data_IF_203291234680
#
_entry.id   IF_203291234680
#
_cell.length_a   1.000
_cell.length_b   1.000
_cell.length_c   1.000
_cell.angle_alpha   90.00
_cell.angle_beta   90.00
_cell.angle_gamma   90.00
#
_symmetry.space_group_name_H-M   'P 1'
#
loop_
_entity.id
_entity.type
_entity.pdbx_description
1 polymer ?
#
# COMPACT_ATOMS: atom_id res chain seq x y z
N UNK A 1 21.08 -46.61 9.74
CA UNK A 1 21.05 -45.45 10.20
C UNK A 1 20.77 -44.84 9.05
N UNK A 2 20.18 -44.34 8.68
CA UNK A 2 19.39 -43.13 7.50
C UNK A 2 18.37 -42.06 7.97
N UNK A 3 19.00 -40.92 8.26
CA UNK A 3 18.46 -39.57 8.53
C UNK A 3 18.46 -39.30 7.32
N UNK A 4 16.74 -39.03 7.21
CA UNK A 4 16.60 -38.50 5.53
C UNK A 4 16.08 -37.00 6.10
N UNK A 5 17.14 -36.20 5.75
CA UNK A 5 16.56 -34.81 6.12
C UNK A 5 16.08 -34.33 4.84
N UNK A 6 14.82 -33.82 5.08
CA UNK A 6 13.76 -33.16 4.51
C UNK A 6 14.52 -31.49 4.19
N UNK A 7 14.99 -31.06 3.17
CA UNK A 7 14.75 -29.52 3.26
C UNK A 7 13.98 -29.17 2.48
N UNK A 8 13.29 -28.21 3.48
CA UNK A 8 11.58 -27.35 2.98
C UNK A 8 12.76 -26.46 2.12
N UNK A 9 12.48 -26.41 1.00
CA UNK A 9 12.83 -24.77 0.24
C UNK A 9 11.57 -24.07 0.41
N UNK A 10 11.99 -23.43 1.13
CA UNK A 10 11.53 -21.83 1.34
C UNK A 10 11.34 -21.08 0.15
N UNK A 11 10.70 -21.36 -0.96
CA UNK A 11 10.67 -20.38 -2.55
C UNK A 11 10.43 -19.03 -1.50
N UNK A 12 11.16 -18.46 -0.77
CA UNK A 12 11.13 -16.83 -0.63
C UNK A 12 11.24 -16.31 -2.59
N UNK A 13 9.77 -15.68 -2.81
CA UNK A 13 9.62 -14.72 -3.76
C UNK A 13 10.91 -13.58 -3.60
N UNK A 14 12.20 -13.48 -4.29
CA UNK A 14 12.99 -12.82 -4.30
C UNK A 14 12.34 -11.45 -4.97
N UNK A 15 11.52 -10.94 -4.39
CA UNK A 15 11.03 -10.06 -5.36
C UNK A 15 12.82 -9.40 -5.09
N UNK A 16 13.06 -8.75 -6.60
CA UNK A 16 14.96 -8.24 -6.10
C UNK A 16 14.24 -6.78 -6.05
N UNK A 17 14.42 -6.64 -4.83
CA UNK A 17 14.65 -4.79 -4.50
C UNK A 17 15.48 -4.15 -4.59
N UNK A 18 15.34 -3.96 -6.62
CA UNK A 18 16.26 -3.22 -6.63
C UNK A 18 16.28 -1.72 -6.76
N UNK A 19 17.39 -1.11 -6.06
CA UNK A 19 17.72 0.09 -5.71
C UNK A 19 17.42 0.95 -6.77
N UNK A 20 16.97 2.29 -6.83
CA UNK A 20 16.45 3.22 -7.78
C UNK A 20 17.45 4.36 -7.31
N UNK A 21 17.19 5.21 -8.22
CA UNK A 21 18.31 6.09 -8.92
C UNK A 21 17.76 7.22 -8.96
N UNK A 22 18.25 8.90 -8.52
CA UNK A 22 18.16 9.60 -8.93
C UNK A 22 18.80 10.65 -10.05
N UNK A 23 18.45 11.03 -10.94
CA UNK A 23 19.75 11.75 -11.91
C UNK A 23 20.99 12.60 -11.20
N UNK A 24 21.02 12.34 -10.01
CA UNK A 24 22.11 13.22 -9.37
C UNK A 24 22.65 11.51 -8.62
N UNK A 25 22.43 10.72 -8.67
CA UNK A 25 22.74 9.56 -8.48
C UNK A 25 22.60 9.58 -6.87
N UNK A 26 21.53 10.11 -6.41
CA UNK A 26 21.24 9.62 -4.95
C UNK A 26 19.98 8.50 -4.69
N UNK A 27 19.77 7.90 -3.88
CA UNK A 27 19.35 6.73 -3.79
C UNK A 27 17.84 7.32 -3.66
N UNK A 28 17.14 6.77 -4.38
CA UNK A 28 15.36 7.18 -4.43
C UNK A 28 14.51 6.44 -3.41
N UNK A 29 14.37 6.48 -2.26
CA UNK A 29 13.84 5.80 -1.27
C UNK A 29 12.21 5.93 -1.41
N UNK A 30 11.89 4.72 -1.37
CA UNK A 30 10.34 4.24 -1.22
C UNK A 30 9.97 4.19 -3.32
N UNK A 31 11.30 4.27 -3.97
CA UNK A 31 10.87 4.18 -5.33
C UNK A 31 10.89 2.62 -5.55
N UNK A 32 9.68 2.13 -6.52
CA UNK A 32 10.24 0.66 -7.13
C UNK A 32 9.96 0.63 -8.54
N UNK A 33 10.91 0.01 -9.22
CA UNK A 33 10.94 -0.37 -10.34
C UNK A 33 9.17 -0.91 -11.39
N UNK A 34 9.57 -0.52 -12.36
CA UNK A 34 7.77 -0.32 -13.08
C UNK A 34 7.80 -1.27 -13.62
N UNK A 35 9.01 -1.88 -14.40
CA UNK A 35 9.35 -3.04 -15.23
C UNK A 35 9.80 -4.20 -14.62
N UNK A 36 10.19 -5.09 -15.09
CA UNK A 36 11.13 -6.44 -15.02
C UNK A 36 12.70 -6.24 -15.23
N UNK A 37 12.82 -5.47 -16.27
CA UNK A 37 13.38 -5.22 -17.51
C UNK A 37 15.08 -5.05 -16.04
N UNK A 38 15.96 -5.28 -16.45
CA UNK A 38 17.31 -4.92 -15.16
C UNK A 38 17.86 -3.53 -15.27
N UNK A 39 17.64 -2.75 -16.38
CA UNK A 39 17.11 -1.22 -16.23
C UNK A 39 16.07 -0.91 -16.89
N UNK A 40 15.19 0.57 -15.83
CA UNK A 40 14.00 0.76 -15.70
C UNK A 40 13.72 1.87 -15.07
N UNK A 41 12.89 2.83 -15.63
CA UNK A 41 12.79 3.48 -14.63
C UNK A 41 11.28 3.08 -13.23
N UNK A 42 11.80 3.87 -12.34
CA UNK A 42 11.14 3.77 -11.42
C UNK A 42 10.23 4.84 -10.62
N UNK A 43 8.96 4.49 -9.76
CA UNK A 43 8.05 5.65 -9.51
C UNK A 43 8.37 5.29 -8.11
N UNK A 44 7.54 6.63 -7.56
CA UNK A 44 7.47 6.38 -5.96
C UNK A 44 6.25 5.38 -5.76
N UNK A 45 6.19 4.37 -4.40
CA UNK A 45 5.52 3.52 -4.23
C UNK A 45 3.93 3.59 -4.63
N UNK A 46 3.58 5.15 -4.05
CA UNK A 46 2.38 5.73 -4.16
C UNK A 46 1.95 6.04 -5.33
N UNK A 47 2.77 5.89 -6.58
CA UNK A 47 2.91 6.40 -8.04
C UNK A 47 2.46 5.08 -8.47
N UNK A 48 1.73 5.62 -9.86
CA UNK A 48 1.46 4.63 -10.82
C UNK A 48 2.10 5.33 -12.43
N UNK A 49 2.86 3.83 -12.68
CA UNK A 49 3.81 3.48 -13.32
C UNK A 49 3.23 3.87 -14.90
N UNK A 50 3.87 4.58 -16.03
CA UNK A 50 2.70 4.55 -17.23
C UNK A 50 4.42 3.62 -18.00
N UNK A 51 3.45 3.05 -19.12
CA UNK A 51 4.21 2.40 -20.18
C UNK A 51 5.49 2.76 -21.35
N UNK A 52 5.25 4.72 -21.07
CA UNK A 52 5.90 5.51 -21.62
C UNK A 52 7.04 6.02 -21.04
N UNK A 53 7.44 5.37 -19.93
CA UNK A 53 8.57 5.32 -19.28
C UNK A 53 8.52 6.81 -17.96
N UNK A 54 6.94 6.87 -17.72
CA UNK A 54 7.09 8.21 -16.60
C UNK A 54 6.14 7.59 -15.46
N UNK A 55 5.09 8.09 -14.71
CA UNK A 55 4.91 8.28 -13.42
C UNK A 55 3.95 9.17 -13.31
N UNK A 56 2.52 8.51 -12.91
CA UNK A 56 1.18 9.69 -12.26
C UNK A 56 1.20 9.51 -10.79
N UNK A 57 1.64 10.80 -10.23
CA UNK A 57 1.43 10.67 -8.40
C UNK A 57 0.09 10.96 -8.34
N UNK A 58 -0.51 10.15 -8.02
CA UNK A 58 -1.82 9.92 -7.50
C UNK A 58 -1.90 9.83 -6.03
N UNK A 59 -1.30 9.71 -4.86
CA UNK A 59 -1.20 9.25 -3.49
C UNK A 59 -1.38 10.81 -2.42
N UNK A 60 -0.87 11.79 -3.42
CA UNK A 60 -0.76 13.14 -2.53
C UNK A 60 -1.42 14.32 -3.36
N UNK A 61 -1.94 15.35 -3.19
CA UNK A 61 -2.17 16.60 -4.20
C UNK A 61 -0.87 17.34 -4.06
N UNK A 62 -0.48 18.27 -5.24
CA UNK A 62 -1.14 17.47 -6.35
C UNK A 62 -0.72 16.43 -7.35
N UNK A 63 -1.98 16.32 -7.87
CA UNK A 63 -1.74 14.99 -9.25
C UNK A 63 -1.04 15.14 -10.25
N UNK A 64 0.23 14.75 -10.32
CA UNK A 64 1.26 14.88 -10.75
C UNK A 64 1.70 14.10 -11.91
N UNK A 65 1.72 13.93 -13.53
CA UNK A 65 2.68 13.28 -14.24
C UNK A 65 3.93 14.02 -14.30
N UNK A 66 4.82 12.98 -13.69
CA UNK A 66 6.15 13.15 -13.49
C UNK A 66 7.17 11.93 -14.18
N UNK A 67 8.21 12.56 -14.23
CA UNK A 67 9.80 11.76 -14.17
C UNK A 67 10.55 11.70 -12.95
N UNK A 68 9.91 10.08 -12.75
CA UNK A 68 10.70 9.30 -11.62
C UNK A 68 12.39 9.47 -11.99
N UNK A 69 12.12 8.18 -10.98
CA UNK A 69 14.27 8.10 -10.52
C UNK A 69 14.36 6.33 -12.04
N UNK A 70 15.59 6.17 -11.73
CA UNK A 70 15.89 4.80 -12.53
C UNK A 70 16.73 3.56 -11.47
N UNK A 71 16.52 2.83 -12.08
CA UNK A 71 17.72 1.29 -11.54
C UNK A 71 18.62 1.34 -11.99
N UNK A 72 19.26 2.14 -12.80
CA UNK A 72 20.11 2.31 -13.47
C UNK A 72 21.14 3.78 -13.04
N UNK A 73 22.24 3.73 -11.96
CA UNK A 73 22.58 4.79 -10.92
C UNK A 73 23.60 5.94 -12.28
N UNK A 74 24.29 5.39 -13.21
CA UNK A 74 24.40 6.12 -14.64
C UNK A 74 23.69 6.64 -15.30
N UNK A 75 22.10 6.72 -15.09
CA UNK A 75 21.58 6.77 -16.30
C UNK A 75 21.66 6.90 -17.50
N UNK A 76 21.75 5.76 -17.93
CA UNK A 76 21.84 5.27 -19.08
C UNK A 76 20.78 4.95 -20.52
N UNK A 77 21.00 4.30 -21.46
CA UNK A 77 19.46 4.46 -22.45
C UNK A 77 17.96 3.64 -22.20
N UNK A 78 18.19 2.96 -21.01
CA UNK A 78 16.66 2.25 -20.09
C UNK A 78 16.22 3.56 -19.30
N UNK A 79 16.75 4.87 -18.71
CA UNK A 79 16.08 5.68 -18.20
C UNK A 79 15.56 6.90 -18.91
N UNK A 80 14.21 7.36 -18.48
CA UNK A 80 13.68 8.29 -19.10
C UNK A 80 14.65 9.85 -19.34
N UNK A 81 14.70 10.05 -20.65
CA UNK A 81 15.65 10.67 -20.96
C UNK A 81 14.98 12.83 -20.87
N UNK A 82 13.37 12.26 -21.04
CA UNK A 82 13.41 14.35 -20.99
C UNK A 82 13.35 13.94 -18.99
N UNK A 83 13.36 15.63 -18.82
CA UNK A 83 13.12 16.46 -17.96
C UNK A 83 14.44 16.30 -16.80
N UNK A 84 15.76 15.32 -17.18
CA UNK A 84 16.23 14.96 -16.18
C UNK A 84 17.52 15.92 -15.69
N UNK A 85 17.62 16.83 -16.14
CA UNK A 85 18.40 18.06 -15.76
C UNK A 85 17.38 18.99 -14.64
N UNK A 86 16.06 18.88 -14.69
CA UNK A 86 15.34 18.99 -13.53
C UNK A 86 15.11 18.36 -12.16
N UNK A 87 15.24 18.97 -11.24
CA UNK A 87 15.30 18.72 -9.94
C UNK A 87 15.57 16.82 -9.87
N UNK A 88 17.10 17.23 -9.95
CA UNK A 88 18.01 16.08 -10.11
C UNK A 88 18.05 15.33 -9.35
N UNK A 89 17.74 15.75 -7.91
CA UNK A 89 17.47 15.03 -6.72
C UNK A 89 16.39 14.08 -6.21
N UNK A 90 15.33 14.36 -7.50
CA UNK A 90 14.29 14.30 -6.72
C UNK A 90 13.23 13.59 -8.46
N UNK A 91 11.93 13.83 -8.48
CA UNK A 91 11.04 13.59 -9.13
C UNK A 91 10.45 15.15 -9.88
N UNK A 92 10.83 14.95 -11.26
CA UNK A 92 10.58 16.19 -11.77
C UNK A 92 8.82 16.24 -12.76
N UNK A 93 8.05 17.31 -12.39
CA UNK A 93 6.71 17.30 -12.87
C UNK A 93 7.14 17.55 -14.27
N UNK A 94 6.17 17.37 -14.87
CA UNK A 94 5.75 17.32 -16.50
C UNK A 94 4.40 17.43 -16.61
N UNK A 95 4.06 18.90 -17.55
CA UNK A 95 2.77 19.74 -17.83
C UNK A 95 2.45 19.41 -19.06
N UNK A 96 1.40 19.11 -19.68
CA UNK A 96 1.08 20.26 -21.13
C UNK A 96 0.59 21.28 -20.56
N UNK A 97 1.14 21.67 -22.33
CA UNK A 97 1.16 23.60 -22.43
C UNK A 97 0.30 23.83 -23.71
N UNK A 98 -0.23 22.35 -24.11
CA UNK A 98 -1.12 22.88 -25.78
C UNK A 98 -1.05 21.86 -26.75
N UNK A 99 -0.85 22.32 -28.18
CA UNK A 99 -0.98 21.31 -28.59
C UNK A 99 0.00 22.06 -30.00
N UNK A 100 0.95 21.07 -30.42
CA UNK A 100 1.62 21.66 -31.77
C UNK A 100 0.88 22.21 -32.90
N UNK A 101 1.59 22.39 -34.09
CA UNK A 101 0.44 22.76 -35.28
C UNK A 101 0.03 21.71 -35.84
N UNK A 102 0.82 20.08 -35.61
CA UNK A 102 0.43 18.86 -35.90
C UNK A 102 -0.57 18.61 -34.98
N UNK A 103 -1.34 18.79 -33.89
CA UNK A 103 -1.94 18.44 -33.10
C UNK A 103 -1.52 17.65 -31.92
N UNK A 104 -0.19 17.42 -31.95
CA UNK A 104 0.50 16.66 -31.38
C UNK A 104 0.38 17.08 -29.36
N UNK A 105 0.28 16.54 -28.32
CA UNK A 105 0.16 17.22 -27.58
C UNK A 105 1.69 17.95 -27.00
N UNK A 106 1.47 18.88 -26.33
CA UNK A 106 3.31 19.58 -26.03
C UNK A 106 3.18 19.32 -24.23
N UNK A 107 4.41 19.57 -23.68
CA UNK A 107 4.65 19.11 -22.69
C UNK A 107 5.40 20.04 -22.22
N UNK A 108 5.82 20.56 -20.89
CA UNK A 108 7.06 21.18 -20.55
C UNK A 108 7.67 20.45 -19.25
N UNK A 109 9.02 20.62 -19.00
CA UNK A 109 9.77 20.14 -17.44
C UNK A 109 9.39 21.17 -16.06
N UNK A 110 8.84 20.57 -15.17
CA UNK A 110 8.17 21.97 -14.35
C UNK A 110 7.36 22.75 -14.65
N UNK A 111 7.26 23.99 -14.76
CA UNK A 111 5.96 24.83 -15.00
C UNK A 111 6.26 25.85 -16.35
N UNK A 112 4.60 26.17 -16.70
CA UNK A 112 4.74 27.18 -17.69
C UNK A 112 4.93 28.69 -17.34
N UNK A 113 4.67 29.62 -18.42
CA UNK A 113 5.00 30.77 -18.00
C UNK A 113 3.55 31.51 -19.43
N UNK A 114 2.66 31.87 -19.03
CA UNK A 114 1.96 32.78 -20.48
C UNK A 114 2.89 33.99 -21.06
N UNK A 115 3.16 33.96 -22.26
CA UNK A 115 3.67 35.08 -23.12
C UNK A 115 3.59 35.04 -24.66
N UNK A 116 2.77 36.38 -24.62
CA UNK A 116 2.14 37.07 -25.41
C UNK A 116 0.45 36.13 -25.57
N UNK A 117 0.34 35.45 -24.75
CA UNK A 117 -0.64 34.75 -25.37
C UNK A 117 -0.95 33.37 -25.28
N UNK A 118 0.65 32.75 -25.38
CA UNK A 118 1.16 31.39 -25.75
C UNK A 118 1.27 30.63 -24.59
N UNK A 119 1.30 29.28 -24.01
CA UNK A 119 1.62 29.04 -22.80
C UNK A 119 3.50 28.43 -23.39
N UNK A 120 4.50 28.83 -22.30
CA UNK A 120 5.73 28.39 -22.88
C UNK A 120 6.47 27.58 -21.75
N UNK A 121 7.73 26.85 -21.65
CA UNK A 121 8.35 26.43 -20.67
C UNK A 121 8.64 27.77 -19.82
N UNK A 122 9.22 27.23 -18.73
CA UNK A 122 9.61 28.25 -17.68
C UNK A 122 11.43 27.97 -18.19
N UNK A 123 12.13 29.18 -18.24
CA UNK A 123 13.27 29.15 -18.41
C UNK A 123 13.93 29.25 -19.73
N UNK A 124 12.74 29.03 -20.77
CA UNK A 124 13.18 28.81 -22.10
C UNK A 124 12.94 27.38 -22.46
N UNK A 125 13.24 26.60 -21.80
CA UNK A 125 13.11 25.22 -22.19
C UNK A 125 12.40 25.01 -23.50
N UNK A 126 12.67 24.33 -24.24
CA UNK A 126 12.02 23.55 -25.69
C UNK A 126 10.90 22.71 -25.19
N UNK A 127 9.33 23.08 -25.28
CA UNK A 127 7.78 21.92 -25.29
C UNK A 127 8.88 20.75 -26.22
N UNK A 128 8.44 19.40 -25.69
CA UNK A 128 8.18 18.49 -26.41
C UNK A 128 7.01 17.55 -26.14
N UNK A 129 7.01 16.70 -27.21
CA UNK A 129 5.78 15.37 -27.12
C UNK A 129 6.25 14.42 -26.52
N UNK A 130 5.37 13.75 -25.87
CA UNK A 130 5.29 11.93 -25.52
C UNK A 130 4.80 11.32 -25.84
N UNK A 131 5.37 10.09 -26.26
CA UNK A 131 4.53 9.02 -26.76
C UNK A 131 3.37 8.46 -25.73
N UNK A 132 1.53 7.66 -26.03
CA UNK A 132 1.08 7.54 -25.36
C UNK A 132 1.22 6.35 -24.13
N UNK A 133 1.11 6.71 -23.27
CA UNK A 133 1.06 5.14 -21.78
C UNK A 133 -0.10 4.94 -21.65
N UNK A 134 0.16 3.92 -21.36
CA UNK A 134 -0.57 3.13 -20.54
C UNK A 134 -0.66 2.34 -18.86
N UNK A 135 -1.44 2.61 -18.18
CA UNK A 135 -1.54 2.25 -16.85
C UNK A 135 -0.39 1.09 -16.56
N UNK A 136 0.37 0.20 -15.91
CA UNK A 136 1.22 -0.76 -15.61
C UNK A 136 0.45 -1.34 -14.12
N UNK A 137 -0.10 -2.64 -14.57
CA UNK A 137 -0.92 -3.52 -13.36
C UNK A 137 0.68 -3.56 -12.86
N UNK A 138 0.29 -4.62 -11.71
CA UNK A 138 1.06 -4.98 -10.59
C UNK A 138 1.89 -4.76 -9.92
N UNK A 139 2.47 -2.96 -10.10
CA UNK A 139 3.74 -2.58 -10.10
C UNK A 139 3.08 -1.22 -9.14
N UNK A 140 3.51 -0.71 -8.27
CA UNK A 140 3.55 0.57 -7.52
C UNK A 140 2.13 0.60 -6.97
N UNK A 141 1.65 1.82 -6.98
CA UNK A 141 0.01 1.90 -6.48
C UNK A 141 -1.10 0.87 -7.06
N UNK A 142 -0.46 0.02 -8.43
CA UNK A 142 -1.45 -0.73 -8.79
C UNK A 142 -0.95 -2.18 -8.00
N UNK A 143 -0.04 -2.45 -7.52
CA UNK A 143 0.85 -3.36 -6.86
C UNK A 143 -0.37 -5.02 -6.89
N UNK A 144 -1.46 -4.33 -6.20
CA UNK A 144 -2.21 -5.77 -5.58
C UNK A 144 -3.39 -5.69 -7.17
N UNK A 145 -3.54 -5.23 -8.30
CA UNK A 145 -4.05 -5.05 -9.22
C UNK A 145 -4.31 -5.94 -10.64
N UNK A 146 -5.03 -6.75 -10.71
CA UNK A 146 -4.92 -7.80 -11.64
C UNK A 146 -5.93 -7.32 -13.31
N UNK A 147 -5.18 -8.00 -13.92
CA UNK A 147 -6.22 -7.60 -15.25
C UNK A 147 -7.37 -8.99 -14.91
N UNK A 148 -8.63 -8.19 -15.06
CA UNK A 148 -9.84 -9.45 -15.17
C UNK A 148 -9.53 -9.68 -17.18
N UNK A 149 -8.94 -10.35 -17.17
CA UNK A 149 -9.91 -11.04 -18.47
C UNK A 149 -11.10 -11.27 -18.93
N UNK A 150 -12.01 -10.55 -19.18
CA UNK A 150 -13.22 -10.67 -19.60
C UNK A 150 -13.30 -11.28 -20.45
N UNK A 151 -12.95 -13.23 -20.81
CA UNK A 151 -13.59 -13.63 -21.95
C UNK A 151 -15.42 -13.04 -22.31
N UNK A 152 -15.01 -12.33 -23.16
CA UNK A 152 -16.37 -12.39 -23.72
C UNK A 152 -17.22 -13.40 -24.22
N UNK A 153 -18.09 -14.03 -22.96
CA UNK A 153 -19.19 -14.63 -22.99
C UNK A 153 -20.09 -14.40 -23.47
N UNK A 154 -20.71 -13.65 -24.42
CA UNK A 154 -22.41 -13.41 -24.38
C UNK A 154 -23.22 -14.27 -23.96
N UNK A 155 -23.63 -14.10 -22.81
CA UNK A 155 -25.05 -14.60 -22.32
C UNK A 155 -25.77 -14.09 -21.30
N UNK A 156 -27.26 -13.32 -21.84
CA UNK A 156 -28.33 -13.34 -21.51
C UNK A 156 -28.46 -13.68 -20.03
N UNK A 157 -29.01 -12.91 -18.95
CA UNK A 157 -28.88 -13.13 -17.80
C UNK A 157 -29.66 -14.59 -16.89
N UNK A 158 -29.89 -14.46 -15.87
CA UNK A 158 -31.27 -14.38 -14.71
C UNK A 158 -29.94 -15.26 -13.28
N UNK A 159 -30.16 -14.02 -12.86
CA UNK A 159 -30.29 -14.15 -10.92
C UNK A 159 -31.08 -15.54 -10.53
N UNK A 160 -30.23 -16.12 -9.83
CA UNK A 160 -30.71 -17.18 -8.71
C UNK A 160 -29.79 -16.82 -7.21
N UNK A 161 -30.53 -16.64 -6.53
CA UNK A 161 -29.70 -17.50 -4.78
C UNK A 161 -29.99 -18.84 -4.71
N UNK A 162 -29.11 -18.89 -3.22
CA UNK A 162 -29.28 -19.81 -2.64
C UNK A 162 -27.96 -21.10 -2.83
N UNK A 163 -26.97 -21.55 -1.92
CA UNK A 163 -26.51 -22.10 -1.29
C UNK A 163 -26.52 -23.40 -1.61
N UNK A 164 -25.22 -24.21 -1.35
CA UNK A 164 -24.51 -25.45 -1.22
C UNK A 164 -23.74 -26.32 -1.34
N UNK A 165 -22.60 -26.20 -0.18
CA UNK A 165 -21.41 -27.45 -0.36
C UNK A 165 -21.76 -28.72 -1.36
N UNK A 166 -20.06 -28.59 -1.66
CA UNK A 166 -19.73 -30.12 -2.15
C UNK A 166 -19.41 -30.30 -3.66
N UNK A 167 -18.18 -30.35 -4.02
CA UNK A 167 -17.30 -31.26 -4.87
C UNK A 167 -18.29 -32.46 -6.11
N UNK A 168 -18.50 -31.67 -7.11
CA UNK A 168 -17.91 -33.05 -8.14
C UNK A 168 -17.17 -32.85 -9.38
N UNK A 169 -16.18 -33.22 -9.60
CA UNK A 169 -15.05 -33.00 -11.19
C UNK A 169 -16.04 -33.51 -12.26
N UNK A 170 -16.46 -33.01 -13.45
CA UNK A 170 -16.75 -33.73 -14.89
C UNK A 170 -15.51 -32.86 -15.47
N UNK A 171 -14.54 -34.26 -15.85
CA UNK A 171 -13.62 -33.91 -16.76
C UNK A 171 -14.52 -34.08 -18.28
N UNK A 172 -13.69 -33.15 -19.33
CA UNK A 172 -14.31 -33.07 -20.63
C UNK A 172 -12.66 -32.77 -21.51
N UNK A 173 -12.61 -33.86 -22.12
CA UNK A 173 -11.90 -34.38 -23.70
C UNK A 173 -10.78 -34.24 -23.71
N UNK A 174 -9.98 -35.11 -23.42
CA UNK A 174 -8.70 -35.61 -24.59
C UNK A 174 -7.81 -36.13 -24.30
N UNK A 175 -7.62 -37.41 -24.71
CA UNK A 175 -6.44 -38.55 -24.55
C UNK A 175 -5.24 -38.08 -23.41
N UNK A 176 -5.05 -39.13 -22.45
CA UNK A 176 -4.44 -39.98 -21.97
C UNK A 176 -4.00 -39.66 -20.30
N UNK A 177 -4.44 -40.64 -19.13
CA UNK A 177 -3.92 -40.93 -18.19
C UNK A 177 -4.59 -40.78 -16.64
N UNK A 178 -6.00 -40.74 -16.64
CA UNK A 178 -6.67 -41.22 -15.59
C UNK A 178 -5.79 -42.27 -14.03
N UNK A 179 -5.45 -41.20 -13.34
CA UNK A 179 -4.48 -41.79 -12.22
C UNK A 179 -5.66 -41.27 -11.29
N UNK A 180 -5.94 -42.15 -10.00
CA UNK A 180 -6.59 -41.92 -9.33
C UNK A 180 -6.06 -40.69 -7.90
N UNK A 181 -5.87 -39.76 -7.75
CA UNK A 181 -5.59 -38.97 -6.35
C UNK A 181 -6.75 -38.46 -5.86
N UNK A 182 -7.84 -39.09 -5.46
CA UNK A 182 -8.53 -38.80 -4.32
C UNK A 182 -8.29 -38.67 -2.78
N UNK A 183 -6.67 -39.01 -2.28
CA UNK A 183 -6.70 -38.78 -0.91
C UNK A 183 -5.81 -37.72 -1.23
N UNK A 184 -5.15 -36.85 -2.27
CA UNK A 184 -3.98 -36.06 -1.93
C UNK A 184 -4.52 -34.43 -1.47
N UNK A 185 -6.04 -33.97 -1.12
CA UNK A 185 -6.34 -32.58 -0.51
C UNK A 185 -6.48 -32.36 0.42
N UNK A 186 -6.17 -33.74 1.28
CA UNK A 186 -6.48 -33.55 2.82
C UNK A 186 -5.05 -33.03 3.28
N UNK A 187 -4.20 -33.19 3.14
CA UNK A 187 -2.69 -33.27 3.50
C UNK A 187 -2.43 -31.66 3.46
N UNK A 188 -2.98 -30.92 2.49
CA UNK A 188 -2.43 -29.57 2.35
C UNK A 188 -2.33 -28.30 3.47
N UNK A 189 -3.78 -28.00 4.10
CA UNK A 189 -4.65 -27.21 5.31
C UNK A 189 -4.07 -27.81 6.75
N UNK A 190 -3.65 -28.77 7.04
CA UNK A 190 -3.80 -29.29 8.69
C UNK A 190 -2.45 -28.60 9.16
N UNK A 191 -1.19 -28.93 8.28
CA UNK A 191 -0.19 -28.87 9.26
C UNK A 191 0.17 -27.15 9.52
N UNK A 192 0.00 -26.20 8.81
CA UNK A 192 -0.19 -25.05 9.23
C UNK A 192 -1.29 -24.48 10.56
N UNK A 193 -2.08 -24.58 10.77
CA UNK A 193 -3.18 -24.80 11.60
C UNK A 193 -2.77 -25.27 12.68
N UNK A 194 -2.42 -26.83 13.04
CA UNK A 194 -2.00 -27.79 13.92
C UNK A 194 -0.61 -26.68 14.70
N UNK A 195 0.54 -26.43 13.47
CA UNK A 195 1.76 -25.73 14.35
C UNK A 195 1.09 -24.80 15.43
N UNK A 196 -0.02 -23.51 14.92
CA UNK A 196 -0.91 -22.19 15.56
C UNK A 196 -1.33 -22.92 16.92
N UNK A 197 -2.19 -23.91 16.33
CA UNK A 197 -3.10 -24.35 17.78
C UNK A 197 -1.77 -25.06 18.81
N UNK A 198 -1.04 -25.62 18.55
CA UNK A 198 -0.18 -26.48 19.51
C UNK A 198 1.10 -25.45 20.16
N UNK A 199 1.18 -24.16 19.48
CA UNK A 199 1.81 -23.11 19.90
C UNK A 199 0.94 -22.46 20.69
N UNK A 200 -0.06 -22.02 20.65
CA UNK A 200 -1.34 -21.10 21.56
C UNK A 200 -1.55 -21.98 22.85
N UNK A 201 -1.47 -23.38 22.61
CA UNK A 201 -1.90 -24.47 23.73
C UNK A 201 -0.58 -24.41 24.81
N UNK A 202 0.53 -24.50 24.11
CA UNK A 202 1.96 -25.04 24.94
C UNK A 202 2.19 -22.89 25.52
N UNK A 203 1.83 -22.32 25.21
CA UNK A 203 2.01 -20.53 25.73
C UNK A 203 0.73 -20.64 26.76
N UNK A 204 -0.42 -20.80 26.40
CA UNK A 204 -1.82 -21.03 27.05
C UNK A 204 -0.78 -21.61 28.95
N UNK A 205 -0.86 -22.92 28.64
CA UNK A 205 -0.46 -23.75 29.22
C UNK A 205 0.77 -22.78 30.52
N UNK A 206 1.94 -22.64 29.89
CA UNK A 206 2.80 -21.78 30.34
C UNK A 206 2.42 -20.51 31.16
N UNK A 207 1.52 -20.18 30.72
CA UNK A 207 0.99 -18.21 31.31
C UNK A 207 0.32 -19.12 32.69
N UNK A 208 -0.90 -20.21 32.59
CA UNK A 208 -1.69 -20.91 33.42
C UNK A 208 -0.55 -21.22 34.56
N UNK A 209 0.57 -21.99 34.71
CA UNK A 209 1.33 -22.67 35.07
C UNK A 209 2.15 -21.32 36.17
N UNK A 210 2.32 -20.31 35.29
CA UNK A 210 2.89 -18.95 35.79
C UNK A 210 1.50 -18.50 37.28
N UNK A 211 0.48 -18.46 36.54
CA UNK A 211 -0.63 -17.54 37.51
C UNK A 211 -0.60 -18.40 38.61
N UNK A 212 -0.29 -20.08 38.12
CA UNK A 212 -0.61 -20.80 39.36
C UNK A 212 0.30 -21.31 40.71
N UNK A 213 1.48 -20.79 40.08
CA UNK A 213 2.86 -20.73 40.63
C UNK A 213 2.55 -19.12 41.64
N UNK A 214 1.53 -18.32 41.62
CA UNK A 214 1.33 -17.08 42.82
C UNK A 214 0.33 -17.42 43.21
N UNK A 215 -0.56 -18.88 42.94
CA UNK A 215 -1.66 -19.00 44.20
C UNK A 215 -0.72 -19.91 44.81
N UNK A 216 -0.18 -20.72 44.82
CA UNK A 216 0.27 -21.36 45.66
C UNK A 216 1.73 -21.02 46.47
N UNK A 217 2.20 -19.32 46.33
CA UNK A 217 2.55 -18.71 47.13
C UNK A 217 1.82 -18.03 47.91
N UNK A 218 0.61 -17.91 47.69
CA UNK A 218 -0.71 -17.39 48.90
C UNK A 218 -1.08 -18.30 49.69
N UNK A 219 -1.13 -19.49 49.33
CA UNK A 219 -1.26 -20.73 50.23
C UNK A 219 -0.34 -20.99 51.64
N UNK A 220 0.71 -21.29 51.17
CA UNK A 220 2.01 -20.72 51.74
C UNK A 220 2.49 -19.51 52.45
N UNK A 221 2.19 -18.77 52.09
CA UNK A 221 1.77 -17.20 52.70
C UNK A 221 0.67 -17.46 53.89
N UNK A 222 -0.23 -17.90 54.32
CA UNK A 222 -1.53 -17.63 54.86
C UNK A 222 -0.70 -18.47 55.99
N UNK A 223 0.09 -19.39 55.74
CA UNK A 223 0.58 -20.13 57.01
C UNK A 223 1.42 -19.53 57.76
N UNK A 224 2.23 -18.46 56.94
CA UNK A 224 3.36 -17.72 57.49
C UNK A 224 3.11 -16.70 58.87
N UNK A 225 1.99 -16.35 58.56
CA UNK A 225 1.15 -15.16 59.14
C UNK A 225 0.72 -15.05 60.04
N UNK A 226 0.69 -16.15 60.92
CA UNK A 226 0.06 -16.42 62.32
C UNK A 226 0.77 -16.33 63.59
N UNK A 227 2.04 -16.24 63.19
CA UNK A 227 3.13 -16.45 64.59
C UNK A 227 4.31 -15.34 64.40
N UNK A 228 3.81 -13.91 64.98
CA UNK A 228 4.35 -12.83 65.29
C UNK A 228 3.85 -11.73 65.17
N UNK A 229 3.83 -11.16 66.99
CA UNK A 229 3.47 -9.83 67.28
C UNK A 229 2.71 -8.58 66.04
N UNK A 230 1.78 -7.68 66.35
CA UNK A 230 1.54 -7.30 67.62
C UNK A 230 1.62 -5.71 67.12
N UNK A 231 0.29 -5.13 67.34
CA UNK A 231 0.01 -3.63 67.36
C UNK A 231 0.87 -2.48 66.43
N UNK A 232 -0.30 -1.89 65.74
CA UNK A 232 -0.55 -0.50 65.90
C UNK A 232 -1.77 -0.39 64.44
N UNK A 233 -2.96 0.02 64.74
CA UNK A 233 -3.91 0.40 63.50
C UNK A 233 -3.61 1.84 63.67
N UNK A 234 -3.44 2.12 62.36
CA UNK A 234 -3.19 3.43 61.64
C UNK A 234 -4.44 3.56 60.60
N UNK A 235 -5.61 3.86 60.77
CA UNK A 235 -6.96 4.39 59.72
C UNK A 235 -6.70 5.23 58.58
N UNK A 236 -6.33 4.62 57.24
CA UNK A 236 -5.92 5.83 56.11
C UNK A 236 -7.61 5.54 55.03
N UNK A 237 -7.78 6.92 55.27
CA UNK A 237 -9.08 7.10 54.32
C UNK A 237 -8.46 7.60 53.17
N UNK A 238 -8.97 7.34 51.66
CA UNK A 238 -8.71 7.57 50.49
C UNK A 238 -9.30 9.11 50.24
N UNK A 239 -8.62 10.03 50.39
CA UNK A 239 -9.49 11.30 49.41
C UNK A 239 -9.98 11.44 48.21
N UNK A 240 -11.59 11.52 47.95
CA UNK A 240 -12.05 11.68 46.88
C UNK A 240 -11.31 13.22 46.04
N UNK A 241 -10.85 13.22 45.47
CA UNK A 241 -10.39 14.79 44.42
C UNK A 241 -12.19 15.08 44.14
N UNK A 242 -12.84 15.63 44.35
CA UNK A 242 -13.65 16.25 43.41
C UNK A 242 -13.46 17.09 42.49
N UNK A 243 -13.98 17.21 40.68
CA UNK A 243 -13.64 17.77 40.16
C UNK A 243 -14.44 18.83 39.80
N UNK A 244 -14.22 20.32 40.16
CA UNK A 244 -14.99 21.28 40.08
C UNK A 244 -15.64 21.53 38.70
N UNK A 245 -16.64 22.19 38.04
CA UNK A 245 -17.19 22.02 36.89
C UNK A 245 -16.71 23.45 36.04
N UNK A 246 -16.59 22.83 34.36
CA UNK A 246 -16.07 24.08 33.62
C UNK A 246 -17.55 25.15 33.40
N UNK A 247 -17.17 26.21 33.45
CA UNK A 247 -18.25 27.40 32.97
C UNK A 247 -18.12 27.32 31.10
N UNK A 248 -19.41 27.30 30.70
CA UNK A 248 -19.36 26.86 29.48
C UNK A 248 -20.07 28.70 29.23
N UNK A 249 -18.38 29.54 28.08
CA UNK A 249 -18.57 30.52 27.35
C UNK A 249 -19.46 30.43 26.64
N UNK A 250 -20.12 31.51 26.54
CA UNK A 250 -21.29 32.12 25.58
C UNK A 250 -20.43 32.66 24.64
N UNK A 251 -20.27 32.99 23.20
CA UNK A 251 -20.20 33.60 22.31
C UNK A 251 -20.59 33.04 20.92
N UNK A 252 -22.04 33.46 21.15
CA UNK A 252 -22.71 33.16 19.50
C UNK A 252 -22.43 34.48 18.85
N UNK A 253 -21.31 34.24 17.92
CA UNK A 253 -20.28 35.35 16.38
C UNK A 253 -20.98 34.68 15.48
N UNK A 254 -22.49 35.22 15.28
CA UNK A 254 -22.73 35.83 13.77
C UNK A 254 -22.14 35.30 12.75
N UNK A 255 -22.61 34.83 12.18
CA UNK A 255 -22.79 34.52 10.49
C UNK A 255 -23.18 35.63 9.73
N UNK A 256 -22.29 36.43 9.26
CA UNK A 256 -23.15 37.15 7.44
C UNK A 256 -23.18 36.50 6.25
N UNK A 257 -24.64 36.34 5.97
CA UNK A 257 -25.08 35.84 4.88
C UNK A 257 -24.38 37.00 4.12
N UNK A 258 -24.19 36.48 2.77
CA UNK A 258 -23.54 37.17 1.57
C UNK A 258 -24.94 37.15 1.23
N UNK A 259 -25.99 38.41 0.81
CA UNK A 259 -26.73 38.87 0.20
C UNK A 259 -26.37 38.94 -1.22
N UNK A 260 -26.97 37.48 -2.29
CA UNK A 260 -26.93 38.01 -3.53
C UNK A 260 -27.53 39.25 -3.89
N UNK A 261 -26.97 40.14 -4.30
CA UNK A 261 -27.87 40.96 -5.25
C UNK A 261 -28.29 41.61 -6.95
N UNK A 262 -29.46 40.65 -6.80
CA UNK A 262 -30.04 41.14 -8.11
C UNK A 262 -30.44 42.40 -8.67
N UNK A 263 -29.47 42.77 -9.41
CA UNK A 263 -29.99 44.10 -10.49
C UNK A 263 -30.31 43.52 -11.59
N UNK A 264 -31.66 43.27 -11.76
CA UNK A 264 -32.54 44.11 -13.38
C UNK A 264 -33.01 45.34 -13.02
N UNK A 265 -32.42 46.21 -14.06
CA UNK A 265 -33.48 47.54 -14.52
C UNK A 265 -32.88 47.47 -15.55
N UNK A 266 -34.21 47.63 -17.06
CA UNK A 266 -34.98 48.10 -17.83
C UNK A 266 -34.29 49.15 -18.90
N UNK A 267 -33.44 49.57 -19.52
CA UNK A 267 -34.48 49.92 -20.93
C UNK A 267 -33.34 49.59 -22.26
#
# INVERSE_FOLDING_TARGET
MLIFALTLTLFISLSSARTCYHPDKSIATNNVPCTSADTTYCCDSNAICMSNGYCIGVGAQPYVFFRGSCTDENWGSGCPTQCVNKNPSGGAPIIGIGTDSSGNAEYCCGFQVKNNGSSECVDGDTAFTLNNGEMILGRAALENVTEVSNASSTSTGTVSTETVLATSTTCSNSEKHCSSNATAVGAGVGVPLGVLAVSAAVWALWERSRRMAATTAADHAYKGFNMNQGFVQNTYVPQKMEQAPVSELETQARIPEMMGNSYQHAS
#
